data_IF_028695203436
#
_entry.id   IF_028695203436
#
_cell.length_a   1.000
_cell.length_b   1.000
_cell.length_c   1.000
_cell.angle_alpha   90.00
_cell.angle_beta   90.00
_cell.angle_gamma   90.00
#
_symmetry.space_group_name_H-M   'P 1'
#
loop_
_entity.id
_entity.type
_entity.pdbx_description
1 polymer ?
#
# COMPACT_ATOMS: atom_id res chain seq x y z
N UNK A 1 16.83 9.08 -5.30
CA UNK A 1 15.54 8.97 -4.48
C UNK A 1 16.68 7.39 -4.47
N UNK A 2 16.15 6.23 -5.92
CA UNK A 2 16.27 5.31 -6.30
C UNK A 2 18.24 4.62 -5.40
N UNK A 3 19.20 5.18 -6.16
CA UNK A 3 20.15 5.01 -5.41
C UNK A 3 20.83 4.82 -4.22
N UNK A 4 20.24 6.38 -3.91
CA UNK A 4 20.98 6.49 -2.12
C UNK A 4 20.09 6.63 -1.47
N UNK A 5 18.71 6.63 -1.54
CA UNK A 5 17.77 6.10 -0.55
C UNK A 5 17.27 4.82 -0.04
N UNK A 6 17.13 4.34 -1.67
CA UNK A 6 16.45 2.77 -1.64
C UNK A 6 17.54 1.46 -1.99
N UNK A 7 18.33 1.95 -2.92
CA UNK A 7 19.30 0.73 -2.49
C UNK A 7 20.71 0.52 -1.53
N UNK A 8 21.04 1.65 -1.25
CA UNK A 8 21.77 1.93 0.19
C UNK A 8 21.04 1.19 1.38
N UNK A 9 19.74 1.25 1.40
CA UNK A 9 18.82 1.33 2.63
C UNK A 9 18.06 -0.41 2.50
N UNK A 10 18.49 -1.57 1.30
CA UNK A 10 18.58 -3.28 1.18
C UNK A 10 17.18 -2.86 0.21
N UNK A 11 16.46 -1.98 -0.71
CA UNK A 11 15.65 -2.25 -1.48
C UNK A 11 16.76 -3.16 -2.35
N UNK A 12 16.94 -4.57 -3.37
CA UNK A 12 17.32 -4.84 -3.55
C UNK A 12 16.49 -5.46 -5.24
N UNK A 13 15.09 -5.74 -5.09
CA UNK A 13 14.42 -5.85 -5.88
C UNK A 13 14.26 -4.89 -7.27
N UNK A 14 14.96 -5.32 -8.21
CA UNK A 14 14.95 -4.49 -9.77
C UNK A 14 13.64 -3.90 -10.31
N UNK A 15 12.40 -4.80 -10.40
CA UNK A 15 10.83 -4.38 -10.54
C UNK A 15 10.93 -3.14 -10.39
N UNK A 16 10.26 -3.40 -8.58
CA UNK A 16 10.28 -2.24 -7.61
C UNK A 16 11.14 -1.33 -7.88
N UNK A 17 12.26 -1.21 -8.23
CA UNK A 17 12.98 0.50 -8.16
C UNK A 17 12.83 0.81 -9.81
N UNK A 18 12.93 -0.44 -10.69
CA UNK A 18 12.52 0.64 -11.46
C UNK A 18 10.90 1.21 -11.60
N UNK A 19 10.50 0.60 -10.68
CA UNK A 19 8.72 1.46 -10.55
C UNK A 19 8.69 2.70 -10.16
N UNK A 20 9.80 2.45 -9.10
CA UNK A 20 9.95 3.74 -8.06
C UNK A 20 10.67 4.93 -9.13
N UNK A 21 11.52 4.69 -10.20
CA UNK A 21 11.87 5.60 -10.20
C UNK A 21 11.37 6.13 -12.20
N UNK A 22 9.97 5.21 -12.30
CA UNK A 22 9.30 5.49 -13.71
C UNK A 22 8.11 6.32 -13.14
N UNK A 23 7.00 6.52 -11.97
CA UNK A 23 6.09 7.04 -11.37
C UNK A 23 6.27 7.88 -11.04
N UNK A 24 6.13 9.58 -11.66
CA UNK A 24 6.30 10.61 -11.04
C UNK A 24 5.44 10.92 -9.53
N UNK A 25 6.22 10.37 -8.77
CA UNK A 25 5.21 10.93 -7.45
C UNK A 25 5.28 12.46 -7.42
N UNK A 26 5.40 13.20 -7.76
CA UNK A 26 4.78 14.35 -7.78
C UNK A 26 3.65 14.80 -8.13
N UNK A 27 3.21 13.92 -9.04
CA UNK A 27 1.46 13.91 -9.47
C UNK A 27 0.66 13.42 -8.48
N UNK A 28 1.20 12.79 -7.43
CA UNK A 28 0.57 12.21 -6.13
C UNK A 28 0.32 13.06 -4.78
N UNK A 29 1.24 14.16 -4.82
CA UNK A 29 0.96 15.01 -3.64
C UNK A 29 0.92 16.46 -3.86
N UNK A 30 0.16 17.15 -3.44
CA UNK A 30 -0.65 18.86 -3.36
C UNK A 30 0.86 19.18 -3.71
N UNK A 31 0.40 20.56 -4.69
CA UNK A 31 1.20 21.20 -5.52
C UNK A 31 2.33 22.53 -4.62
N UNK A 32 2.13 22.90 -3.38
CA UNK A 32 2.92 22.80 -2.35
C UNK A 32 3.57 21.94 -1.39
N UNK A 33 4.05 20.53 -1.91
CA UNK A 33 4.95 19.74 -1.63
C UNK A 33 5.45 19.17 -2.59
N UNK A 34 5.31 19.66 -4.00
CA UNK A 34 5.84 18.57 -5.25
C UNK A 34 7.89 19.23 -5.05
N UNK A 35 8.29 19.98 -5.06
CA UNK A 35 9.51 20.66 -4.11
C UNK A 35 10.21 19.22 -3.48
N UNK A 36 9.69 18.63 -2.61
CA UNK A 36 9.45 17.77 -1.57
C UNK A 36 9.16 16.22 -2.05
N UNK A 37 8.45 16.00 -3.28
CA UNK A 37 8.29 14.81 -3.63
C UNK A 37 9.20 13.51 -3.30
N UNK A 38 10.12 13.75 -3.76
CA UNK A 38 11.40 12.80 -3.58
C UNK A 38 12.19 13.06 -2.70
N UNK A 39 11.92 13.81 -1.35
CA UNK A 39 12.95 13.61 -0.51
C UNK A 39 12.26 12.47 0.36
N UNK A 40 12.63 11.42 1.48
CA UNK A 40 12.33 10.01 1.50
C UNK A 40 11.84 10.42 3.39
N UNK A 41 10.49 10.88 3.05
CA UNK A 41 9.73 11.57 3.77
C UNK A 41 8.31 11.06 3.25
N UNK A 42 7.24 11.18 4.42
CA UNK A 42 5.48 11.26 4.24
C UNK A 42 5.76 12.68 4.18
N UNK A 43 4.37 12.81 3.60
CA UNK A 43 4.28 14.53 2.81
C UNK A 43 2.32 14.65 2.95
N UNK A 44 2.34 15.16 3.60
CA UNK A 44 0.41 15.22 3.47
C UNK A 44 -0.10 15.19 2.14
N UNK A 45 -1.54 15.27 2.38
CA UNK A 45 -2.09 14.68 1.03
C UNK A 45 -3.62 15.48 1.29
N UNK A 46 -3.70 15.89 2.46
CA UNK A 46 -5.40 16.37 2.87
C UNK A 46 -6.00 15.31 3.93
N UNK A 47 -7.30 15.74 4.02
CA UNK A 47 -8.12 14.76 5.15
C UNK A 47 -7.22 14.23 6.33
N UNK A 48 -6.20 15.28 7.01
CA UNK A 48 -5.24 14.50 7.92
C UNK A 48 -4.50 13.20 7.48
N UNK A 49 -4.54 12.51 6.11
CA UNK A 49 -3.17 12.19 5.78
C UNK A 49 -2.03 12.05 4.93
N UNK A 50 -1.70 10.97 4.60
CA UNK A 50 -0.36 11.68 4.57
C UNK A 50 0.51 10.27 2.93
N UNK A 51 0.85 10.83 2.19
CA UNK A 51 1.36 9.72 1.26
C UNK A 51 2.92 8.99 2.18
N UNK A 52 3.24 7.90 2.22
CA UNK A 52 3.88 7.13 2.47
C UNK A 52 5.50 7.71 1.86
N UNK A 53 6.79 7.54 3.18
CA UNK A 53 7.52 7.72 2.63
C UNK A 53 8.46 6.70 1.68
N UNK A 54 8.68 7.32 0.70
CA UNK A 54 9.36 6.66 -0.47
C UNK A 54 9.78 4.88 -0.39
N UNK A 55 11.32 4.89 1.07
CA UNK A 55 11.81 3.51 1.69
C UNK A 55 10.46 2.51 1.74
N UNK A 56 9.45 3.36 2.67
CA UNK A 56 8.48 2.64 3.26
C UNK A 56 7.98 1.83 2.38
N UNK A 57 7.24 2.62 1.27
CA UNK A 57 6.30 2.21 0.07
C UNK A 57 7.66 1.27 -1.02
N UNK A 58 8.51 1.32 -0.89
CA UNK A 58 9.46 0.12 -1.60
C UNK A 58 9.61 -1.20 -0.69
N UNK A 59 10.36 -0.89 0.35
CA UNK A 59 10.00 -1.94 1.64
C UNK A 59 8.71 -2.75 1.27
N UNK A 60 7.66 -2.55 1.48
CA UNK A 60 6.50 -3.17 1.81
C UNK A 60 5.99 -4.10 0.24
N UNK A 61 6.37 -3.04 -0.73
CA UNK A 61 6.29 -3.83 -1.70
C UNK A 61 7.06 -4.65 -2.27
N UNK A 62 8.63 -4.58 -2.35
CA UNK A 62 9.40 -5.70 -1.81
C UNK A 62 9.15 -6.99 -0.96
N UNK A 63 8.43 -7.24 -0.13
CA UNK A 63 8.21 -7.89 0.67
C UNK A 63 6.67 -9.03 0.32
N UNK A 64 6.29 -8.45 -0.38
CA UNK A 64 5.00 -9.08 -1.30
C UNK A 64 5.42 -9.62 -2.48
N UNK A 65 6.57 -10.42 -2.75
CA UNK A 65 7.42 -10.29 -3.85
C UNK A 65 6.57 -10.70 -5.20
N UNK A 66 6.15 -10.17 -5.82
CA UNK A 66 5.23 -9.98 -6.79
C UNK A 66 6.21 -10.54 -7.97
N UNK A 67 5.59 -11.27 -8.81
CA UNK A 67 5.83 -11.61 -10.32
C UNK A 67 4.92 -11.04 -11.63
N UNK A 68 4.27 -10.13 -11.39
CA UNK A 68 3.25 -9.79 -12.44
C UNK A 68 2.10 -10.25 -12.65
N UNK A 69 1.07 -11.43 -11.92
CA UNK A 69 0.61 -12.52 -12.22
C UNK A 69 -0.39 -11.94 -11.17
N UNK A 70 -0.22 -11.46 -9.78
CA UNK A 70 -1.06 -11.53 -8.80
C UNK A 70 -1.98 -10.38 -8.84
N UNK A 71 -3.26 -10.85 -8.18
CA UNK A 71 -4.17 -9.68 -7.32
C UNK A 71 -3.99 -9.80 -6.58
N UNK A 72 -3.95 -8.39 -6.48
CA UNK A 72 -3.44 -7.71 -4.82
C UNK A 72 -4.70 -6.92 -4.30
N UNK A 73 -4.78 -6.54 -3.00
CA UNK A 73 -6.07 -5.81 -2.28
C UNK A 73 -5.00 -4.53 -1.64
N UNK A 74 -5.48 -3.26 -1.95
CA UNK A 74 -4.61 -2.42 -1.25
C UNK A 74 -5.96 -1.71 -0.61
N UNK A 75 -5.17 -1.83 1.06
CA UNK A 75 -6.09 -0.94 1.96
C UNK A 75 -5.53 0.20 2.44
N UNK A 76 -6.29 1.47 2.04
CA UNK A 76 -5.71 2.78 2.12
C UNK A 76 -5.40 3.54 0.65
N UNK A 77 -5.96 3.31 -0.13
CA UNK A 77 -6.13 4.11 -1.23
C UNK A 77 -4.84 5.86 -1.07
N UNK A 78 -5.25 6.43 -0.05
CA UNK A 78 -4.99 7.49 -0.19
C UNK A 78 -4.93 8.52 -1.32
N UNK A 79 -3.22 8.63 -1.73
CA UNK A 79 -3.33 9.84 -3.15
C UNK A 79 -3.05 8.94 -4.14
N UNK A 80 -3.33 7.25 -4.16
CA UNK A 80 -2.90 6.01 -5.52
C UNK A 80 -1.86 6.10 -5.82
N UNK A 81 -0.71 6.58 -4.90
CA UNK A 81 0.93 6.64 -5.25
C UNK A 81 1.04 4.94 -5.11
N UNK A 82 0.88 4.31 -4.29
CA UNK A 82 1.58 2.60 -3.85
C UNK A 82 0.37 1.67 -4.49
N UNK A 83 -0.63 2.13 -4.94
CA UNK A 83 -1.77 2.00 -5.93
C UNK A 83 -1.10 1.94 -7.68
N UNK A 84 -0.53 2.98 -8.03
CA UNK A 84 -0.04 2.76 -9.11
C UNK A 84 1.25 2.03 -9.30
N UNK A 85 2.04 2.10 -8.00
CA UNK A 85 3.17 0.98 -8.13
C UNK A 85 2.64 0.12 -8.26
N UNK A 86 1.87 -1.02 -7.48
CA UNK A 86 0.91 -2.01 -7.83
C UNK A 86 0.91 -2.51 -9.05
N UNK A 87 0.21 -1.59 -9.16
CA UNK A 87 -0.42 -1.09 -10.64
C UNK A 87 0.28 -1.89 -12.00
N UNK A 88 2.01 -1.66 -11.98
CA UNK A 88 2.92 -1.65 -12.56
C UNK A 88 3.45 -3.34 -12.68
N UNK A 89 3.31 -3.88 -11.46
CA UNK A 89 3.97 -4.65 -10.50
C UNK A 89 3.18 -6.21 -10.73
N UNK A 90 1.50 -5.70 -10.94
CA UNK A 90 0.74 -6.69 -10.62
C UNK A 90 -0.13 -7.06 -11.81
N UNK A 91 -1.27 -8.33 -11.87
CA UNK A 91 -2.06 -8.25 -13.23
C UNK A 91 -3.12 -7.43 -12.84
N UNK A 92 -3.90 -7.12 -11.03
CA UNK A 92 -5.15 -6.45 -11.17
C UNK A 92 -5.09 -5.73 -9.70
N UNK A 93 -5.53 -4.44 -9.37
CA UNK A 93 -5.30 -3.86 -8.25
C UNK A 93 -6.50 -3.76 -7.40
N UNK A 94 -6.83 -3.93 -6.59
CA UNK A 94 -7.86 -3.59 -5.87
C UNK A 94 -7.57 -2.83 -4.73
N UNK A 95 -8.00 -2.00 -4.62
CA UNK A 95 -7.83 -0.28 -3.75
C UNK A 95 -9.06 0.31 -2.79
N UNK A 96 -9.05 0.42 -1.78
CA UNK A 96 -10.25 0.36 -0.73
C UNK A 96 -9.35 1.67 0.06
N UNK A 97 -10.29 3.16 -0.13
CA UNK A 97 -10.19 4.29 0.74
C UNK A 97 -11.43 4.36 1.78
N UNK A 98 -11.10 4.76 2.64
CA UNK A 98 -12.72 5.14 3.80
C UNK A 98 -13.41 6.41 3.76
N UNK A 99 -11.73 7.48 3.21
CA UNK A 99 -12.21 8.90 2.84
C UNK A 99 -12.77 9.02 1.25
N UNK A 100 -14.16 9.30 1.04
CA UNK A 100 -14.26 9.38 -0.08
C UNK A 100 -13.62 10.57 -0.70
N UNK A 101 -13.70 11.97 -0.41
CA UNK A 101 -12.48 12.62 -1.25
C UNK A 101 -11.24 12.08 -1.66
N UNK A 102 -10.79 11.43 -0.82
CA UNK A 102 -9.24 11.12 -1.62
C UNK A 102 -9.61 9.88 -2.51
N UNK A 103 -10.31 8.79 -2.50
CA UNK A 103 -10.93 7.82 -3.14
C UNK A 103 -11.03 8.61 -4.53
N UNK A 104 -12.09 9.20 -4.71
CA UNK A 104 -12.49 10.12 -6.08
C UNK A 104 -11.11 11.02 -6.55
N UNK A 105 -10.76 11.84 -5.94
CA UNK A 105 -9.06 12.24 -6.34
C UNK A 105 -8.23 10.96 -6.57
N UNK A 106 -7.88 10.11 -5.99
CA UNK A 106 -6.86 9.17 -6.84
C UNK A 106 -7.59 8.57 -7.85
N UNK A 107 -8.90 7.82 -8.07
CA UNK A 107 -9.59 7.23 -8.73
C UNK A 107 -9.37 8.28 -10.22
N UNK A 108 -9.77 9.23 -10.01
CA UNK A 108 -9.63 10.29 -11.19
C UNK A 108 -8.56 9.98 -11.77
N UNK A 109 -7.29 10.74 -11.06
CA UNK A 109 -5.80 10.77 -10.95
C UNK A 109 -4.71 9.26 -11.95
N UNK A 110 -5.52 8.01 -11.29
CA UNK A 110 -5.34 6.64 -12.03
C UNK A 110 -5.71 6.62 -13.09
N UNK A 111 -6.79 6.75 -13.06
CA UNK A 111 -7.51 6.77 -14.60
C UNK A 111 -6.72 8.07 -15.69
N UNK A 112 -6.59 9.05 -15.30
CA UNK A 112 -5.82 9.89 -15.73
C UNK A 112 -4.49 9.63 -16.71
N UNK A 113 -3.99 9.23 -15.66
CA UNK A 113 -2.57 8.20 -15.78
C UNK A 113 -2.88 6.98 -17.08
N UNK A 114 -3.88 6.48 -16.86
CA UNK A 114 -4.12 5.57 -17.90
C UNK A 114 -3.82 4.20 -17.39
N UNK A 115 -4.40 4.03 -15.75
CA UNK A 115 -4.27 2.89 -15.16
C UNK A 115 -5.50 1.97 -15.57
N UNK A 116 -5.72 1.06 -16.33
CA UNK A 116 -6.19 0.21 -16.93
C UNK A 116 -6.80 -1.01 -15.52
N UNK A 117 -5.74 -1.39 -14.96
CA UNK A 117 -5.58 -2.51 -14.40
C UNK A 117 -5.57 -2.27 -12.31
N UNK A 118 -6.49 -1.33 -12.60
CA UNK A 118 -6.83 -0.49 -10.75
C UNK A 118 -7.80 0.00 -10.55
N UNK A 119 -8.98 -0.95 -9.54
CA UNK A 119 -10.34 -1.13 -9.19
C UNK A 119 -10.17 -0.52 -7.76
N UNK A 120 -10.75 0.94 -7.78
CA UNK A 120 -11.08 1.46 -6.67
C UNK A 120 -12.52 1.23 -5.58
N UNK A 121 -12.61 1.56 -4.55
CA UNK A 121 -13.07 1.24 -3.43
C UNK A 121 -13.49 2.18 -3.05
N UNK A 122 -15.05 3.26 -2.37
CA UNK A 122 -14.93 3.47 -1.35
C UNK A 122 -15.86 2.73 -0.29
N UNK A 123 -14.70 2.37 0.83
CA UNK A 123 -15.21 1.11 2.24
C UNK A 123 -14.41 1.06 2.86
N UNK A 124 -15.02 0.22 4.23
CA UNK A 124 -14.43 -0.05 5.33
C UNK A 124 -13.26 -0.90 4.67
N UNK A 125 -11.83 -0.87 5.11
CA UNK A 125 -11.06 -1.82 4.82
C UNK A 125 -11.09 -3.44 5.84
N UNK A 126 -11.43 -2.48 7.15
CA UNK A 126 -11.43 -3.95 7.61
C UNK A 126 -12.12 -5.31 7.02
N UNK A 127 -13.45 -4.84 6.17
CA UNK A 127 -14.17 -5.74 5.97
C UNK A 127 -13.28 -6.13 4.52
N UNK A 128 -12.43 -5.86 4.07
CA UNK A 128 -11.68 -6.00 2.63
C UNK A 128 -12.57 -5.46 1.43
N UNK A 129 -12.69 -6.61 0.26
CA UNK A 129 -13.24 -6.57 -0.68
C UNK A 129 -14.03 -8.60 -1.07
N UNK A 130 -14.61 -8.81 -0.33
CA UNK A 130 -15.52 -10.25 -0.91
C UNK A 130 -15.41 -10.54 -1.57
N UNK A 131 -16.12 -9.77 -2.64
CA UNK A 131 -16.53 -10.12 -3.69
C UNK A 131 -15.52 -10.35 -4.85
N UNK A 132 -14.13 -10.20 -4.61
CA UNK A 132 -13.08 -10.28 -5.62
C UNK A 132 -12.25 -10.87 -4.93
N UNK A 133 -12.05 -11.56 -3.54
CA UNK A 133 -11.43 -12.75 -3.26
C UNK A 133 -10.62 -13.29 -3.73
N UNK A 134 -10.70 -14.66 -3.99
CA UNK A 134 -9.27 -14.67 -2.74
C UNK A 134 -7.58 -13.85 -3.38
N UNK A 135 -7.44 -13.09 -2.67
CA UNK A 135 -6.28 -12.50 -3.06
C UNK A 135 -4.33 -12.69 -3.39
N UNK A 136 -3.55 -13.10 -3.80
CA UNK A 136 -2.47 -13.64 -3.66
C UNK A 136 -1.42 -12.93 -2.70
N UNK A 137 -2.33 -11.34 -3.08
CA UNK A 137 -1.83 -10.11 -1.97
C UNK A 137 -2.34 -9.19 -1.22
N UNK A 138 -1.90 -9.07 0.08
CA UNK A 138 -2.19 -7.60 0.72
C UNK A 138 -1.40 -6.60 1.20
N UNK A 139 -1.88 -5.40 0.95
CA UNK A 139 -0.94 -4.44 1.48
C UNK A 139 -2.10 -3.32 2.47
N UNK A 140 -1.46 -3.30 3.63
CA UNK A 140 -2.08 -2.13 4.66
C UNK A 140 -1.45 -1.08 4.83
N UNK A 141 -1.72 0.53 4.42
CA UNK A 141 -1.01 1.32 4.23
C UNK A 141 -1.81 2.48 5.63
N UNK A 142 -2.68 2.01 6.04
CA UNK A 142 -2.90 2.01 7.92
C UNK A 142 -2.69 1.31 9.09
N UNK A 143 -2.44 1.48 10.22
CA UNK A 143 -1.76 0.58 11.58
C UNK A 143 -2.98 0.24 11.91
N UNK A 144 -4.01 -0.99 11.88
CA UNK A 144 -4.84 -1.71 12.96
C UNK A 144 -4.39 -1.85 14.39
N UNK A 145 -4.86 -1.66 15.09
CA UNK A 145 -4.28 -2.42 16.67
C UNK A 145 -4.24 -4.32 16.90
N UNK A 146 -5.13 -4.81 15.67
CA UNK A 146 -5.06 -6.06 15.65
C UNK A 146 -4.86 -6.32 13.74
N UNK A 147 -4.62 -7.80 13.91
CA UNK A 147 -4.34 -8.15 12.45
C UNK A 147 -6.13 -8.53 12.29
N UNK A 148 -6.48 -7.74 11.09
CA UNK A 148 -7.43 -8.28 10.50
C UNK A 148 -7.95 -9.08 10.08
N UNK A 149 -8.95 -10.05 11.11
CA UNK A 149 -8.83 -11.53 10.53
C UNK A 149 -9.96 -11.70 8.90
N UNK A 150 -10.59 -10.95 8.59
CA UNK A 150 -11.05 -10.74 7.31
C UNK A 150 -10.21 -10.72 6.13
N UNK A 151 -8.85 -9.75 6.39
CA UNK A 151 -7.98 -10.00 5.57
C UNK A 151 -7.48 -10.91 5.24
N UNK A 152 -7.35 -11.68 6.58
CA UNK A 152 -6.33 -13.03 6.25
C UNK A 152 -7.39 -13.76 5.72
N UNK A 153 -8.66 -14.08 5.89
CA UNK A 153 -9.73 -15.04 5.60
C UNK A 153 -9.48 -14.51 3.49
N UNK A 154 -9.80 -13.39 3.41
CA UNK A 154 -9.47 -13.26 1.93
C UNK A 154 -8.18 -13.80 1.48
N UNK A 155 -7.12 -13.95 1.73
CA UNK A 155 -6.23 -13.98 1.87
C UNK A 155 -5.50 -15.60 1.05
N UNK A 156 -5.43 -15.83 -0.27
CA UNK A 156 -4.62 -17.14 -0.89
C UNK A 156 -3.80 -18.22 -0.17
N UNK A 157 -4.25 -19.33 -0.28
CA UNK A 157 -2.80 -20.16 0.53
C UNK A 157 -1.59 -19.65 -0.14
N UNK A 158 -0.67 -19.64 0.78
CA UNK A 158 0.71 -19.10 0.14
C UNK A 158 0.75 -17.82 -0.31
N UNK A 159 -0.58 -17.26 0.04
CA UNK A 159 -0.58 -15.80 -0.36
C UNK A 159 0.47 -14.76 1.02
N UNK A 160 0.74 -13.62 0.92
CA UNK A 160 1.30 -12.21 1.61
C UNK A 160 0.54 -11.55 1.97
N UNK A 161 0.73 -10.75 3.00
CA UNK A 161 0.29 -9.45 3.70
C UNK A 161 1.16 -8.87 4.47
N UNK A 162 1.36 -7.89 4.09
CA UNK A 162 2.21 -6.69 4.48
C UNK A 162 1.22 -5.05 5.05
N UNK A 163 1.76 -5.36 6.75
CA UNK A 163 0.90 -4.21 7.56
C UNK A 163 1.64 -3.94 8.09
N UNK A 164 1.76 -2.05 8.73
CA UNK A 164 1.96 -2.05 10.03
C UNK A 164 0.91 -2.72 10.99
N UNK A 165 1.61 -2.78 12.30
CA UNK A 165 0.18 -2.99 13.15
C UNK A 165 0.80 -2.86 14.67
N UNK A 166 0.05 -1.94 15.19
CA UNK A 166 -0.12 -1.57 16.51
C UNK A 166 -0.69 0.15 16.85
N UNK A 167 -0.31 0.44 17.79
CA UNK A 167 -0.49 2.26 18.51
C UNK A 167 0.53 2.88 18.72
N UNK A 168 0.47 4.21 18.42
CA UNK A 168 1.61 5.42 19.33
C UNK A 168 2.43 5.65 17.99
N UNK A 169 4.03 5.67 18.43
CA UNK A 169 4.90 6.29 18.12
C UNK A 169 5.68 5.67 17.07
N UNK A 170 5.85 4.31 17.44
CA UNK A 170 6.38 3.61 16.58
C UNK A 170 5.70 1.81 16.60
N UNK A 171 5.33 1.52 15.17
CA UNK A 171 4.12 0.24 14.77
C UNK A 171 4.98 -0.94 14.62
N UNK A 172 4.97 -2.38 14.68
CA UNK A 172 5.83 -2.92 13.97
C UNK A 172 5.16 -3.08 12.38
N UNK A 173 5.91 -3.16 11.16
CA UNK A 173 6.28 -3.79 10.08
C UNK A 173 5.84 -5.20 9.99
N UNK A 174 4.66 -5.89 9.59
CA UNK A 174 4.89 -7.01 10.18
C UNK A 174 4.42 -8.19 8.25
N UNK A 175 5.53 -8.79 8.13
CA UNK A 175 4.69 -9.99 6.73
C UNK A 175 4.41 -11.04 7.42
N UNK A 176 2.71 -11.17 6.74
CA UNK A 176 1.80 -12.75 6.98
C UNK A 176 2.22 -13.26 5.98
N UNK A 177 2.21 -14.46 6.18
CA UNK A 177 2.48 -15.45 5.22
C UNK A 177 1.46 -16.77 5.49
N UNK A 178 0.38 -16.86 4.67
CA UNK A 178 -0.61 -17.76 5.03
C UNK A 178 -0.17 -18.99 4.53
N UNK A 179 -0.34 -20.11 5.52
CA UNK A 179 0.36 -21.54 5.38
C UNK A 179 -1.41 -22.60 5.86
N UNK A 180 -2.22 -22.98 4.68
CA UNK A 180 -3.38 -23.48 5.04
C UNK A 180 -4.35 -22.78 5.98
N UNK A 181 -4.61 -23.45 7.19
CA UNK A 181 -5.46 -22.33 7.98
C UNK A 181 -4.51 -21.72 8.73
N UNK A 182 -3.07 -21.66 9.13
CA UNK A 182 -2.35 -21.06 9.95
C UNK A 182 -1.80 -19.93 8.84
N UNK A 183 -1.30 -18.82 10.73
CA UNK A 183 -0.34 -17.72 9.76
C UNK A 183 0.91 -18.03 9.85
N UNK A 184 2.07 -17.48 9.40
CA UNK A 184 3.21 -17.32 9.63
C UNK A 184 3.98 -15.90 9.75
N UNK A 185 3.61 -15.43 10.64
CA UNK A 185 4.40 -13.77 11.00
C UNK A 185 5.60 -13.61 11.11
N UNK A 186 6.32 -12.56 10.50
CA UNK A 186 7.61 -12.21 10.55
C UNK A 186 7.85 -10.72 10.58
N UNK A 187 8.59 -9.96 11.74
CA UNK A 187 8.22 -8.47 11.98
C UNK A 187 9.72 -8.15 11.48
N UNK A 188 9.66 -7.30 10.00
CA UNK A 188 10.33 -6.68 9.38
C UNK A 188 11.42 -5.34 9.83
N UNK A 189 10.47 -4.25 10.29
CA UNK A 189 11.24 -3.17 11.11
C UNK A 189 10.07 -2.51 11.76
N UNK A 190 10.32 -1.41 12.54
CA UNK A 190 9.51 -0.35 13.07
C UNK A 190 9.11 0.58 11.93
N UNK A 191 8.05 1.00 11.96
CA UNK A 191 6.74 2.11 11.14
C UNK A 191 6.20 2.83 11.74
N UNK A 192 5.96 4.02 10.98
CA UNK A 192 4.29 5.30 11.86
C UNK A 192 3.87 5.24 10.36
N UNK A 193 2.65 5.13 10.44
CA UNK A 193 1.50 4.70 9.98
C UNK A 193 0.43 5.79 10.54
N UNK A 194 -0.35 6.15 10.17
CA UNK A 194 -2.05 6.98 10.43
C UNK A 194 -2.80 5.90 10.65
N UNK A 195 -3.69 5.43 12.02
CA UNK A 195 -4.48 4.52 12.65
C UNK A 195 -5.39 4.54 11.48
N UNK A 196 -5.42 2.76 10.95
CA UNK A 196 -6.04 2.14 10.52
C UNK A 196 -7.86 2.19 10.84
N UNK A 197 -8.83 3.08 10.81
CA UNK A 197 -10.27 3.64 11.44
C UNK A 197 -11.66 2.76 10.61
N UNK A 198 -12.26 2.53 11.54
CA UNK A 198 -13.65 1.83 11.17
C UNK A 198 -14.50 2.52 10.12
N UNK A 199 -15.76 2.44 9.84
CA UNK A 199 -16.68 3.36 9.40
C UNK A 199 -16.87 3.99 7.92
N UNK A 200 -17.33 4.53 7.23
CA UNK A 200 -17.03 5.31 6.02
C UNK A 200 -17.71 6.45 6.37
N UNK A 201 -16.61 7.18 6.06
CA UNK A 201 -16.58 9.03 6.36
C UNK A 201 -17.06 9.80 5.34
#
# INVERSE_FOLDING_TARGET
MVEFQLRARGIKDQRVLRVMEEIPRELFVPKVYRSRAYEDSALPIGEGQTISQPYVVALMTQCLRLQGTERILEIGTGSGYQAAILGKLAKEVFTIEILEPLAREASALLLKLGYTNIHTKVGDGYKGWEEHAPFDAIIVTAAPLEIPQKLVEQLKDGGRMVLPLGDGWAQDLILLTKQGKETKKEVITNVRFVPMIKGVK
#
